data_IF_808795256623
#
_entry.id   IF_808795256623
#
_cell.length_a   1.000
_cell.length_b   1.000
_cell.length_c   1.000
_cell.angle_alpha   90.00
_cell.angle_beta   90.00
_cell.angle_gamma   90.00
#
_symmetry.space_group_name_H-M   'P 1'
#
loop_
_entity.id
_entity.type
_entity.pdbx_description
1 polymer ?
#
# COMPACT_ATOMS: atom_id res chain seq x y z
N UNK A 1 -12.52 -2.91 15.33
CA UNK A 1 -12.07 -2.45 14.14
C UNK A 1 -10.95 -3.49 13.58
N UNK A 2 -9.98 -3.42 12.62
CA UNK A 2 -8.90 -4.30 11.77
C UNK A 2 -8.05 -3.65 12.71
N UNK A 3 -6.69 -3.83 13.41
CA UNK A 3 -5.36 -3.71 13.34
C UNK A 3 -4.72 -2.42 12.29
N UNK A 4 -5.07 -3.63 11.45
CA UNK A 4 -4.15 -2.81 9.91
C UNK A 4 -5.00 -3.52 9.17
N UNK A 5 -4.95 -2.64 7.66
CA UNK A 5 -5.45 -2.94 6.22
C UNK A 5 -4.38 -2.40 5.27
N UNK A 6 -4.23 -3.50 4.32
CA UNK A 6 -3.09 -3.21 3.07
C UNK A 6 -4.21 -3.47 1.85
N UNK A 7 -3.57 -2.79 1.03
CA UNK A 7 -4.25 -2.91 -0.53
C UNK A 7 -3.25 -3.60 -1.69
N UNK A 8 -3.12 -4.37 -2.16
CA UNK A 8 -2.17 -4.73 -3.42
C UNK A 8 -1.96 -3.61 -4.08
N UNK A 9 -0.69 -3.27 -4.17
CA UNK A 9 0.30 -1.87 -5.51
C UNK A 9 -0.03 -2.60 -6.67
N UNK A 10 0.69 -3.57 -6.88
CA UNK A 10 0.47 -4.74 -8.20
C UNK A 10 -1.00 -5.66 -8.57
N UNK A 11 -1.29 -6.24 -7.79
CA UNK A 11 -1.86 -7.08 -7.73
C UNK A 11 -3.61 -6.61 -7.69
N UNK A 12 -4.23 -6.21 -8.69
CA UNK A 12 -5.74 -5.59 -8.37
C UNK A 12 -6.63 -6.99 -7.56
N UNK A 13 -7.50 -6.14 -6.77
CA UNK A 13 -8.50 -6.83 -6.30
C UNK A 13 -8.00 -7.82 -5.36
N UNK A 14 -6.54 -7.45 -4.88
CA UNK A 14 -6.12 -8.05 -3.16
C UNK A 14 -6.17 -7.14 -2.24
N UNK A 15 -7.14 -7.42 -0.99
CA UNK A 15 -7.30 -6.78 0.38
C UNK A 15 -6.93 -7.29 1.29
N UNK A 16 -6.62 -6.61 2.60
CA UNK A 16 -6.00 -7.54 3.51
C UNK A 16 -6.68 -6.62 4.86
N UNK A 17 -7.00 -7.22 6.03
CA UNK A 17 -7.68 -6.71 6.95
C UNK A 17 -7.05 -7.29 8.01
N UNK A 18 -5.86 -7.21 8.85
CA UNK A 18 -5.64 -8.03 10.29
C UNK A 18 -6.24 -7.58 11.42
N UNK A 19 -6.31 -8.74 12.33
CA UNK A 19 -7.30 -8.29 13.87
C UNK A 19 -6.41 -8.58 14.76
N UNK A 20 -5.45 -9.34 14.58
CA UNK A 20 -4.33 -9.45 15.36
C UNK A 20 -3.13 -10.05 14.79
N UNK A 21 -1.73 -10.13 16.05
CA UNK A 21 -0.61 -10.17 15.40
C UNK A 21 -0.16 -11.36 15.94
N UNK A 22 0.43 -12.31 15.43
CA UNK A 22 0.66 -13.62 16.39
C UNK A 22 2.56 -12.98 16.23
N UNK A 23 3.34 -14.23 16.97
CA UNK A 23 5.00 -14.20 16.85
C UNK A 23 5.37 -14.08 15.78
N UNK A 24 6.59 -13.98 15.42
CA UNK A 24 7.09 -13.99 14.10
C UNK A 24 6.44 -13.69 12.71
N UNK A 25 5.52 -12.19 13.14
CA UNK A 25 5.43 -11.71 11.64
C UNK A 25 4.26 -12.30 10.97
N UNK A 26 3.69 -13.25 11.67
CA UNK A 26 1.56 -13.81 10.99
C UNK A 26 1.16 -12.88 11.67
N UNK A 27 0.36 -12.56 11.05
CA UNK A 27 -1.03 -11.85 11.27
C UNK A 27 -2.42 -12.52 10.80
N UNK A 28 -3.53 -12.78 12.37
CA UNK A 28 -4.55 -13.25 12.21
C UNK A 28 -5.38 -12.16 11.26
N UNK A 29 -6.48 -12.75 10.45
CA UNK A 29 -7.28 -12.03 10.16
C UNK A 29 -8.07 -12.19 8.72
N UNK A 30 -8.89 -11.24 7.35
CA UNK A 30 -9.41 -12.10 6.51
C UNK A 30 -8.56 -11.20 5.39
N UNK A 31 -8.46 -12.11 4.49
CA UNK A 31 -8.32 -11.87 2.87
C UNK A 31 -9.31 -11.78 1.76
N UNK A 32 -9.41 -10.60 0.96
CA UNK A 32 -10.17 -10.77 -0.67
C UNK A 32 -9.23 -10.73 -1.25
N UNK A 33 -9.75 -11.58 -2.37
CA UNK A 33 -8.62 -11.70 -3.80
C UNK A 33 -9.69 -12.60 -5.04
N UNK A 34 -9.18 -12.25 -5.97
CA UNK A 34 -9.70 -12.90 -7.35
C UNK A 34 -9.68 -14.47 -7.32
N UNK A 35 -9.02 -15.07 -6.10
CA UNK A 35 -9.04 -16.61 -5.26
C UNK A 35 -10.30 -16.78 -4.50
N UNK A 36 -10.69 -15.42 -4.00
CA UNK A 36 -11.74 -15.80 -2.82
C UNK A 36 -12.84 -15.54 -3.82
N UNK A 37 -12.77 -15.27 -5.10
CA UNK A 37 -14.44 -14.87 -5.98
C UNK A 37 -14.38 -13.35 -5.24
N UNK A 38 -13.87 -12.50 -4.23
CA UNK A 38 -13.93 -11.14 -4.50
C UNK A 38 -14.98 -11.03 -2.82
N UNK A 39 -14.94 -12.33 -2.06
CA UNK A 39 -15.37 -12.26 -0.91
C UNK A 39 -13.77 -12.21 0.15
N UNK A 40 -14.75 -11.90 1.46
CA UNK A 40 -13.76 -11.86 2.21
C UNK A 40 -13.64 -13.74 2.57
N UNK A 41 -12.21 -14.05 2.95
CA UNK A 41 -12.17 -15.16 3.62
C UNK A 41 -10.92 -15.12 4.77
N UNK A 42 -11.24 -15.32 6.22
CA UNK A 42 -10.69 -15.68 7.44
C UNK A 42 -9.44 -16.39 7.22
N UNK A 43 -8.02 -15.96 7.39
CA UNK A 43 -7.07 -17.11 7.65
C UNK A 43 -6.15 -16.01 8.67
N UNK A 44 -4.70 -17.08 8.35
CA UNK A 44 -3.75 -16.04 8.57
C UNK A 44 -2.81 -15.71 7.31
N UNK A 45 -2.04 -14.70 7.47
CA UNK A 45 -1.02 -14.44 6.23
C UNK A 45 0.28 -13.71 7.12
N UNK A 46 1.25 -13.87 6.17
CA UNK A 46 2.59 -13.18 7.24
C UNK A 46 2.74 -11.72 6.00
N UNK A 47 3.89 -11.53 6.65
CA UNK A 47 4.97 -10.15 6.43
C UNK A 47 5.37 -10.55 4.84
N UNK A 48 5.53 -11.20 4.83
CA UNK A 48 6.34 -11.73 3.30
C UNK A 48 5.42 -11.95 2.30
N UNK A 49 4.36 -12.48 2.86
CA UNK A 49 3.18 -12.44 1.75
C UNK A 49 2.84 -10.95 1.13
N UNK A 50 2.39 -9.99 2.23
CA UNK A 50 2.07 -8.76 2.02
C UNK A 50 3.38 -8.42 1.30
N UNK A 51 4.50 -8.35 1.34
CA UNK A 51 5.37 -8.22 0.45
C UNK A 51 5.76 -8.29 -0.65
N UNK A 52 5.11 -9.80 -0.82
CA UNK A 52 5.21 -10.41 -2.34
C UNK A 52 4.18 -9.61 -2.84
N UNK A 53 3.14 -9.45 -2.84
CA UNK A 53 2.29 -8.67 -3.22
C UNK A 53 2.23 -7.26 -3.57
N UNK A 54 3.15 -6.67 -2.81
CA UNK A 54 3.42 -5.07 -2.81
C UNK A 54 2.00 -4.44 -2.05
N UNK A 55 1.94 -4.91 -0.92
CA UNK A 55 0.38 -4.54 -0.16
C UNK A 55 1.61 -3.09 0.38
N UNK A 56 0.60 -1.94 0.31
CA UNK A 56 0.67 -0.87 1.28
C UNK A 56 -0.83 -0.74 2.37
N UNK A 57 -0.07 -0.09 3.56
CA UNK A 57 -1.24 0.12 4.34
C UNK A 57 -2.38 1.45 3.88
N UNK A 58 -3.26 1.32 4.02
CA UNK A 58 -4.80 1.73 3.30
C UNK A 58 -5.01 2.45 4.67
N UNK A 59 -5.07 1.76 5.72
CA UNK A 59 -5.34 2.51 7.20
C UNK A 59 -4.67 4.04 7.68
N UNK A 60 -3.65 4.51 7.31
CA UNK A 60 -2.75 5.38 7.51
C UNK A 60 -3.38 6.17 7.05
N UNK A 61 -3.55 7.53 7.62
CA UNK A 61 -3.50 8.82 7.12
C UNK A 61 -1.96 9.09 6.68
N UNK A 62 -2.15 10.16 5.45
CA UNK A 62 -0.61 11.29 5.16
C UNK A 62 0.35 11.46 6.57
N UNK A 63 -0.50 11.78 7.26
CA UNK A 63 0.37 12.49 8.92
C UNK A 63 0.21 11.45 9.82
N UNK A 64 0.11 9.98 9.47
CA UNK A 64 0.31 9.02 10.17
C UNK A 64 1.65 8.40 10.75
N UNK A 65 2.63 8.79 11.83
CA UNK A 65 4.01 7.90 11.66
C UNK A 65 3.62 6.48 11.25
N UNK A 66 2.90 5.89 11.19
CA UNK A 66 3.02 4.16 10.75
C UNK A 66 3.95 4.48 9.34
N UNK A 67 4.32 2.65 9.69
CA UNK A 67 4.93 2.62 8.49
C UNK A 67 3.85 1.44 6.89
N UNK A 68 4.42 2.46 6.11
CA UNK A 68 3.40 1.70 5.18
C UNK A 68 3.07 0.96 4.26
N UNK A 69 4.70 0.39 4.19
CA UNK A 69 4.74 -0.91 4.01
C UNK A 69 5.13 -1.87 4.68
N UNK A 70 4.47 -3.42 4.83
CA UNK A 70 5.43 -4.12 5.79
C UNK A 70 7.17 -4.16 5.63
N UNK A 71 7.65 -4.13 4.81
CA UNK A 71 9.35 -3.77 4.48
C UNK A 71 9.70 -2.57 5.55
N UNK A 72 8.88 -1.77 5.65
CA UNK A 72 9.34 -0.41 6.31
C UNK A 72 9.11 0.83 4.75
N UNK A 73 9.18 2.20 5.54
CA UNK A 73 9.11 3.65 4.54
C UNK A 73 7.67 4.19 5.20
N UNK A 74 8.07 5.17 5.54
CA UNK A 74 7.05 6.17 6.67
C UNK A 74 6.12 7.00 5.15
N UNK A 75 4.64 7.25 5.47
CA UNK A 75 4.40 8.08 4.28
C UNK A 75 4.68 9.38 4.18
N UNK A 76 5.77 10.17 5.24
CA UNK A 76 6.31 11.38 5.36
C UNK A 76 7.47 11.11 4.38
N UNK A 77 8.28 10.23 4.21
CA UNK A 77 9.31 9.43 3.55
C UNK A 77 8.84 9.98 1.85
N UNK A 78 7.66 9.63 1.36
CA UNK A 78 7.23 8.69 0.07
C UNK A 78 6.47 9.92 -0.11
N UNK A 79 5.61 10.52 0.08
CA UNK A 79 5.19 12.04 -0.47
C UNK A 79 6.22 13.22 -0.87
N UNK A 80 7.15 13.05 -0.52
CA UNK A 80 8.21 14.36 -0.87
C UNK A 80 9.25 13.97 -1.61
N UNK A 81 9.10 12.68 -2.02
CA UNK A 81 9.63 11.79 -3.52
C UNK A 81 8.72 12.55 -4.54
N UNK A 82 7.41 11.94 -4.33
CA UNK A 82 6.68 12.24 -5.25
C UNK A 82 5.99 13.49 -5.56
N UNK A 83 6.42 14.59 -5.10
CA UNK A 83 6.08 16.28 -4.81
C UNK A 83 7.09 16.26 -5.73
N UNK A 84 8.48 16.07 -5.40
CA UNK A 84 9.64 16.63 -6.37
C UNK A 84 9.67 16.26 -7.81
N UNK A 85 8.48 14.50 -7.86
CA UNK A 85 8.88 14.29 -9.60
C UNK A 85 7.53 14.86 -10.21
N UNK A 86 6.92 14.97 -9.48
CA UNK A 86 5.54 16.14 -10.06
C UNK A 86 5.90 17.21 -10.77
N UNK A 87 6.74 17.77 -10.00
CA UNK A 87 6.98 19.51 -9.98
C UNK A 87 8.03 19.48 -11.04
N UNK A 88 8.91 18.40 -11.37
CA UNK A 88 9.87 18.05 -12.23
C UNK A 88 9.42 18.08 -14.09
N UNK A 89 8.18 17.23 -13.76
CA UNK A 89 7.06 16.55 -14.97
C UNK A 89 6.48 17.30 -15.30
N UNK A 90 5.74 18.66 -14.54
CA UNK A 90 5.08 19.75 -14.69
C UNK A 90 6.70 21.04 -15.29
N UNK A 91 7.15 21.32 -14.67
CA UNK A 91 8.42 22.35 -14.88
C UNK A 91 8.80 21.81 -16.66
N UNK A 92 9.10 20.49 -16.61
CA UNK A 92 9.65 19.82 -18.27
C UNK A 92 8.53 20.12 -19.30
N UNK A 93 7.34 20.32 -19.09
CA UNK A 93 6.15 20.59 -19.61
C UNK A 93 5.79 21.74 -20.27
N UNK A 94 6.53 23.00 -20.10
CA UNK A 94 6.02 23.89 -20.32
C UNK A 94 7.55 24.46 -21.79
N UNK A 95 8.21 23.79 -22.74
CA UNK A 95 8.74 24.08 -23.76
C UNK A 95 7.98 23.58 -25.30
N UNK A 96 7.12 23.09 -25.50
CA UNK A 96 6.33 23.09 -26.64
C UNK A 96 4.92 23.50 -27.14
N UNK A 97 4.95 24.99 -27.29
CA UNK A 97 4.32 25.72 -27.72
C UNK A 97 4.77 26.76 -28.82
N UNK A 98 4.31 27.03 -30.05
CA UNK A 98 4.66 28.33 -30.50
C UNK A 98 6.24 28.23 -31.32
N UNK A 99 6.26 27.67 -32.99
CA UNK A 99 5.78 28.66 -34.25
C UNK A 99 5.27 27.63 -35.13
N UNK A 100 4.23 28.06 -35.75
CA UNK A 100 3.58 27.55 -36.97
C UNK A 100 4.06 28.63 -37.90
#
# INVERSE_FOLDING_TARGET
>A
MPLASWEAAFLPDWEWEAYDKEEDGVYFGRVKSPNTYGQWEYGYFTEDQLKEAGAYRSDLDMDDEGELFPDGGRVEEIVGVYETRLEAMLEGGEEYQDKV
#
